data_IF_327176064857
#
_entry.id   IF_327176064857
#
_cell.length_a   1.000
_cell.length_b   1.000
_cell.length_c   1.000
_cell.angle_alpha   90.00
_cell.angle_beta   90.00
_cell.angle_gamma   90.00
#
_symmetry.space_group_name_H-M   'P 1'
#
loop_
_entity.id
_entity.type
_entity.pdbx_description
1 polymer ?
#
# COMPACT_ATOMS: atom_id res chain seq x y z
N UNK A 1 6.64 12.75 13.61
CA UNK A 1 6.30 11.80 12.87
C UNK A 1 7.71 10.98 12.18
N UNK A 2 8.37 10.02 11.48
CA UNK A 2 9.03 9.45 10.86
C UNK A 2 8.53 8.52 10.02
N UNK A 3 8.93 9.00 8.16
CA UNK A 3 8.94 8.16 7.37
C UNK A 3 9.74 7.01 7.45
N UNK A 4 9.29 5.87 6.98
CA UNK A 4 9.91 4.90 6.87
C UNK A 4 11.22 4.74 6.12
N UNK A 5 11.34 5.40 4.90
CA UNK A 5 12.81 6.22 4.48
C UNK A 5 13.25 5.13 3.54
N UNK A 6 11.99 4.46 2.91
CA UNK A 6 12.21 3.60 1.49
C UNK A 6 13.38 4.18 0.82
N UNK A 7 13.64 5.38 0.53
CA UNK A 7 14.25 5.96 -0.55
C UNK A 7 15.17 6.61 0.22
N UNK A 8 15.44 6.74 1.11
CA UNK A 8 16.79 7.40 2.05
C UNK A 8 16.68 7.50 3.48
N UNK A 9 17.13 8.44 4.16
CA UNK A 9 17.18 8.91 5.76
C UNK A 9 15.87 9.09 5.76
N UNK A 10 15.27 8.41 6.97
CA UNK A 10 13.84 9.04 7.63
C UNK A 10 13.66 10.39 7.20
N UNK A 11 12.48 10.93 6.77
CA UNK A 11 12.10 12.16 6.95
C UNK A 11 11.42 12.22 8.47
N UNK A 12 11.87 13.45 9.33
CA UNK A 12 11.29 13.64 10.40
C UNK A 12 10.44 14.49 10.54
N UNK A 13 9.13 14.43 10.16
CA UNK A 13 7.93 15.39 9.72
C UNK A 13 7.12 15.94 10.95
N UNK A 14 7.34 17.22 11.01
CA UNK A 14 6.25 18.05 12.45
C UNK A 14 5.33 18.35 11.24
N UNK A 15 3.71 17.84 12.04
CA UNK A 15 2.48 18.21 11.89
C UNK A 15 2.25 19.05 12.97
N UNK A 16 1.01 20.08 13.18
CA UNK A 16 0.19 20.59 13.76
C UNK A 16 -0.89 19.72 14.43
N UNK A 17 -1.12 19.67 15.47
CA UNK A 17 -2.22 18.85 16.21
C UNK A 17 -3.37 19.28 15.64
N UNK A 18 -3.67 20.41 15.44
CA UNK A 18 -5.43 21.20 15.33
C UNK A 18 -5.66 20.31 13.70
N UNK A 19 -4.59 20.63 13.22
CA UNK A 19 -4.57 20.70 11.49
C UNK A 19 -5.46 18.69 11.28
N UNK A 20 -3.72 18.12 11.98
CA UNK A 20 -4.20 16.40 12.22
C UNK A 20 -5.73 16.06 12.85
N UNK A 21 -5.99 16.33 13.85
CA UNK A 21 -6.84 16.28 14.48
C UNK A 21 -8.16 16.41 13.39
N UNK A 22 -8.55 17.56 12.84
CA UNK A 22 -9.29 18.12 11.93
C UNK A 22 -9.35 17.19 10.66
N UNK A 23 -8.67 17.09 10.19
CA UNK A 23 -8.42 16.17 9.40
C UNK A 23 -8.70 14.91 9.69
N UNK A 24 -8.20 14.07 10.24
CA UNK A 24 -9.18 12.70 10.95
C UNK A 24 -10.28 12.65 11.32
N UNK A 25 -10.71 13.81 12.14
CA UNK A 25 -12.15 13.60 12.43
C UNK A 25 -12.96 14.02 11.17
N UNK A 26 -12.79 14.45 10.05
CA UNK A 26 -13.24 14.32 8.42
C UNK A 26 -13.42 12.93 8.27
N UNK A 27 -11.83 12.09 8.22
CA UNK A 27 -12.01 11.08 8.03
C UNK A 27 -12.75 9.85 8.78
N UNK A 28 -12.88 10.17 10.03
CA UNK A 28 -13.51 8.60 10.75
C UNK A 28 -15.30 9.38 10.39
N UNK A 29 -15.69 10.65 10.43
CA UNK A 29 -16.96 10.75 10.28
C UNK A 29 -17.47 10.57 9.06
N UNK A 30 -17.26 11.45 8.34
CA UNK A 30 -17.52 11.75 6.89
C UNK A 30 -17.05 10.55 5.88
N UNK A 31 -16.14 9.78 5.80
CA UNK A 31 -15.69 8.44 5.12
C UNK A 31 -15.94 7.02 5.77
N UNK A 32 -15.64 7.37 6.93
CA UNK A 32 -15.69 5.64 7.35
C UNK A 32 -17.41 5.88 8.49
N UNK A 33 -17.97 7.20 8.39
CA UNK A 33 -19.56 6.85 9.23
C UNK A 33 -19.22 6.75 10.45
N UNK A 34 -18.34 6.89 10.67
CA UNK A 34 -17.56 6.27 12.93
C UNK A 34 -18.47 7.99 13.56
N UNK A 35 -19.35 7.03 14.48
CA UNK A 35 -20.35 7.99 15.54
C UNK A 35 -19.90 7.36 16.76
N UNK A 36 -20.62 8.49 17.62
CA UNK A 36 -21.09 7.89 19.32
C UNK A 36 -20.95 6.67 19.20
N UNK A 37 -21.01 5.72 20.30
CA UNK A 37 -20.48 4.41 20.52
C UNK A 37 -19.90 3.56 19.46
N UNK A 38 -19.58 3.71 18.40
CA UNK A 38 -19.17 2.51 17.68
C UNK A 38 -17.42 1.90 17.83
N UNK A 39 -17.32 0.87 17.70
CA UNK A 39 -16.21 0.38 18.21
C UNK A 39 -15.19 -0.17 16.96
N UNK A 40 -14.02 1.14 17.15
CA UNK A 40 -13.01 0.72 16.21
C UNK A 40 -12.08 -0.07 16.57
N UNK A 41 -11.68 -0.64 15.29
CA UNK A 41 -10.60 -1.37 15.39
C UNK A 41 -9.57 -1.38 14.29
N UNK A 42 -8.24 -1.48 14.60
CA UNK A 42 -6.89 -1.06 13.36
C UNK A 42 -6.25 -1.92 13.98
N UNK A 43 -5.67 -3.07 12.59
CA UNK A 43 -4.56 -3.83 13.11
C UNK A 43 -3.22 -2.83 12.94
N UNK A 44 -2.56 -2.75 13.89
CA UNK A 44 -1.75 -1.77 14.02
C UNK A 44 -0.72 -2.00 14.82
N UNK A 45 0.62 -1.25 14.73
CA UNK A 45 1.96 -1.39 16.09
C UNK A 45 1.66 0.38 16.05
N UNK A 46 2.08 0.42 17.59
CA UNK A 46 2.45 2.37 17.55
C UNK A 46 3.11 3.18 16.95
N UNK A 47 4.52 2.25 16.29
CA UNK A 47 5.49 2.50 15.06
C UNK A 47 4.95 2.62 13.78
N UNK A 48 3.30 2.08 13.70
CA UNK A 48 3.15 2.92 12.29
C UNK A 48 2.12 3.95 12.01
N UNK A 49 1.89 4.52 11.56
CA UNK A 49 1.10 5.93 11.53
C UNK A 49 -0.38 5.53 12.00
N UNK A 50 -0.76 4.60 11.18
CA UNK A 50 -2.25 4.15 11.59
C UNK A 50 -2.67 3.78 12.89
N UNK A 51 -1.93 3.98 13.79
CA UNK A 51 -1.79 4.21 15.62
C UNK A 51 -2.45 5.55 15.67
N UNK A 52 -2.06 6.75 14.59
CA UNK A 52 -2.04 7.55 15.70
C UNK A 52 -3.39 7.91 14.61
N UNK A 53 -3.93 7.35 13.33
CA UNK A 53 -5.38 7.71 12.87
C UNK A 53 -6.29 6.70 14.01
N UNK A 54 -6.09 5.59 14.49
CA UNK A 54 -6.71 5.09 15.67
C UNK A 54 -7.00 5.71 16.61
N UNK A 55 -5.67 6.32 17.48
CA UNK A 55 -6.17 6.87 18.52
C UNK A 55 -7.32 8.12 18.22
N UNK A 56 -7.11 9.22 17.39
CA UNK A 56 -7.91 10.13 16.60
C UNK A 56 -9.32 9.95 16.96
N UNK A 57 -9.98 8.17 17.04
CA UNK A 57 -11.06 7.45 16.82
C UNK A 57 -12.20 8.18 18.38
N UNK A 58 -11.36 8.26 19.35
CA UNK A 58 -11.28 9.36 20.64
C UNK A 58 -12.50 10.15 20.37
N UNK A 59 -12.07 11.56 19.08
CA UNK A 59 -12.43 12.72 18.68
C UNK A 59 -13.72 12.20 18.41
N UNK A 60 -14.23 10.87 17.76
CA UNK A 60 -15.20 10.54 17.30
C UNK A 60 -16.24 10.18 18.09
N UNK A 61 -16.03 9.93 19.67
CA UNK A 61 -16.53 9.39 20.79
C UNK A 61 -16.45 7.75 20.42
N UNK A 62 -15.92 7.42 19.62
CA UNK A 62 -16.05 5.77 19.22
C UNK A 62 -15.16 5.46 20.19
N UNK A 63 -15.70 3.53 20.70
CA UNK A 63 -14.55 2.83 21.78
C UNK A 63 -13.52 2.32 20.58
N UNK A 64 -12.08 2.60 21.38
CA UNK A 64 -10.87 2.01 20.45
C UNK A 64 -10.77 0.54 20.86
N UNK A 65 -10.78 -0.62 19.81
CA UNK A 65 -10.68 -1.68 20.60
C UNK A 65 -8.75 -2.38 19.92
N UNK A 66 -8.37 -2.71 20.85
CA UNK A 66 -7.08 -3.01 20.94
C UNK A 66 -6.55 -4.32 20.71
N UNK A 67 -5.97 -4.73 20.16
CA UNK A 67 -5.31 -6.40 20.18
C UNK A 67 -4.14 -6.09 20.16
N UNK A 68 -2.95 -7.32 21.15
CA UNK A 68 -1.82 -7.35 21.38
C UNK A 68 -1.51 -8.75 21.03
N UNK A 69 -0.78 -9.26 19.84
CA UNK A 69 -0.64 -10.52 19.42
C UNK A 69 -1.17 -10.95 17.84
N UNK A 70 -0.23 -12.32 17.76
CA UNK A 70 -0.42 -12.01 16.18
C UNK A 70 -1.63 -12.64 15.30
N UNK A 71 -2.61 -11.97 14.22
CA UNK A 71 -3.60 -11.89 13.79
C UNK A 71 -3.96 -13.26 13.07
N UNK A 72 -2.73 -14.05 13.15
CA UNK A 72 -3.00 -15.45 12.97
C UNK A 72 -2.92 -16.21 13.96
N UNK A 73 -2.67 -16.16 15.18
CA UNK A 73 -2.77 -17.35 16.34
C UNK A 73 -4.52 -17.96 16.51
N UNK A 74 -4.06 -19.23 16.76
CA UNK A 74 -5.41 -20.17 16.73
C UNK A 74 -5.47 -20.24 14.95
N UNK A 75 -4.75 -20.08 14.07
CA UNK A 75 -5.53 -20.21 12.63
C UNK A 75 -5.59 -19.20 12.47
N UNK A 76 -5.84 -18.09 13.05
CA UNK A 76 -6.33 -16.61 12.88
C UNK A 76 -7.91 -17.04 13.62
N UNK A 77 -8.20 -17.53 14.05
CA UNK A 77 -9.33 -17.43 14.36
C UNK A 77 -9.62 -16.31 15.97
N UNK A 78 -8.37 -16.43 16.86
CA UNK A 78 -8.57 -15.74 18.17
C UNK A 78 -8.93 -14.50 17.58
N UNK A 79 -8.21 -13.81 16.75
CA UNK A 79 -8.69 -12.30 16.13
C UNK A 79 -10.08 -12.01 15.90
N UNK A 80 -10.75 -12.82 15.32
CA UNK A 80 -12.62 -12.90 14.86
C UNK A 80 -13.25 -13.35 16.00
N UNK A 81 -12.88 -14.31 17.01
CA UNK A 81 -13.32 -14.63 17.78
C UNK A 81 -13.53 -13.19 18.85
N UNK A 82 -12.21 -12.40 19.35
CA UNK A 82 -12.43 -11.57 20.37
C UNK A 82 -13.13 -10.03 19.55
N UNK A 83 -12.93 -9.81 18.35
CA UNK A 83 -13.70 -8.78 17.40
C UNK A 83 -15.31 -9.30 17.75
N UNK A 84 -15.87 -10.41 17.70
CA UNK A 84 -16.89 -10.55 17.30
C UNK A 84 -17.66 -10.35 18.88
N UNK A 85 -17.20 -10.85 19.83
CA UNK A 85 -17.63 -11.05 20.98
C UNK A 85 -17.15 -9.07 21.74
N UNK A 86 -16.18 -8.41 21.14
CA UNK A 86 -16.39 -7.06 21.28
C UNK A 86 -17.59 -6.35 20.92
N UNK A 87 -18.29 -7.02 19.57
CA UNK A 87 -19.18 -6.31 18.66
C UNK A 87 -18.62 -5.36 17.78
N UNK A 88 -17.30 -5.70 17.30
CA UNK A 88 -16.95 -4.55 16.66
C UNK A 88 -17.39 -4.07 15.53
N UNK A 89 -17.41 -2.66 15.30
CA UNK A 89 -18.54 -1.72 14.18
C UNK A 89 -17.26 -1.59 12.71
N UNK A 90 -16.34 -1.51 12.78
CA UNK A 90 -15.22 -0.94 12.07
C UNK A 90 -13.81 -1.57 12.43
N UNK A 91 -13.44 -2.69 10.95
CA UNK A 91 -12.27 -3.09 11.20
C UNK A 91 -11.55 -2.93 10.20
N UNK A 92 -10.39 -1.88 10.51
CA UNK A 92 -9.08 -2.13 9.80
C UNK A 92 -7.58 -2.76 9.73
N UNK A 93 -6.98 -3.06 8.83
CA UNK A 93 -6.06 -3.79 8.53
C UNK A 93 -5.17 -3.37 7.59
N UNK A 94 -4.19 -4.57 6.87
CA UNK A 94 -4.08 -4.49 5.76
C UNK A 94 -4.42 -5.21 4.47
N UNK A 95 -4.13 -4.72 3.11
CA UNK A 95 -4.16 -5.29 1.92
C UNK A 95 -3.12 -6.61 1.93
N UNK A 96 -2.16 -7.08 2.59
CA UNK A 96 -1.75 -8.00 2.98
C UNK A 96 -2.35 -9.03 4.28
N UNK A 97 -2.69 -8.86 5.06
CA UNK A 97 -3.50 -9.56 6.42
C UNK A 97 -4.57 -9.98 5.03
N UNK A 98 -5.18 -8.94 4.61
CA UNK A 98 -6.86 -10.08 3.61
C UNK A 98 -6.07 -11.01 2.43
N UNK A 99 -5.23 -10.56 1.96
CA UNK A 99 -4.19 -12.14 1.20
C UNK A 99 -3.92 -12.80 1.98
N UNK A 100 -3.39 -12.77 3.01
CA UNK A 100 -2.97 -13.98 3.61
C UNK A 100 -4.15 -14.73 4.19
N UNK A 101 -5.46 -14.19 4.65
CA UNK A 101 -6.39 -14.71 5.48
C UNK A 101 -7.59 -15.54 4.09
N UNK A 102 -7.02 -15.03 3.21
CA UNK A 102 -7.74 -15.36 2.06
C UNK A 102 -7.09 -16.83 1.56
N UNK A 103 -5.50 -17.14 1.41
CA UNK A 103 -4.74 -17.91 1.07
C UNK A 103 -5.41 -19.24 2.23
N UNK A 104 -5.26 -18.78 3.75
CA UNK A 104 -5.48 -19.73 4.43
C UNK A 104 -6.65 -20.47 4.53
N UNK A 105 -7.77 -19.50 3.82
CA UNK A 105 -9.19 -20.11 3.95
C UNK A 105 -9.89 -19.70 4.80
N UNK A 106 -10.08 -18.60 5.62
CA UNK A 106 -10.63 -18.05 6.25
C UNK A 106 -11.52 -17.76 6.29
N UNK A 107 -12.86 -17.79 6.94
CA UNK A 107 -14.06 -17.49 6.07
C UNK A 107 -14.67 -17.19 7.16
N UNK A 108 -14.55 -15.89 8.14
CA UNK A 108 -15.64 -15.49 9.30
C UNK A 108 -16.51 -15.39 9.58
N UNK A 109 -17.20 -14.88 7.83
CA UNK A 109 -18.77 -14.94 8.00
C UNK A 109 -19.61 -16.19 8.24
N UNK A 110 -18.35 -17.67 7.83
CA UNK A 110 -19.33 -18.76 8.66
C UNK A 110 -19.33 -19.31 10.25
N UNK A 111 -18.51 -18.50 10.23
CA UNK A 111 -17.94 -18.63 11.89
C UNK A 111 -18.78 -17.75 13.26
N UNK A 112 -18.53 -16.72 12.70
CA UNK A 112 -18.65 -15.40 13.37
C UNK A 112 -19.93 -14.91 13.59
N UNK A 113 -20.25 -13.90 14.30
CA UNK A 113 -21.40 -13.29 14.37
C UNK A 113 -21.07 -11.76 13.88
N UNK A 114 -21.26 -11.65 12.89
CA UNK A 114 -20.49 -9.92 12.39
C UNK A 114 -21.67 -9.35 12.38
N UNK A 115 -22.47 -9.37 12.43
CA UNK A 115 -24.20 -8.26 12.34
C UNK A 115 -23.65 -6.70 12.61
N UNK A 116 -22.65 -6.32 13.81
CA UNK A 116 -22.54 -5.50 14.47
C UNK A 116 -21.14 -4.47 13.59
N UNK A 117 -20.81 -5.08 13.06
CA UNK A 117 -19.82 -4.88 11.61
C UNK A 117 -20.04 -4.01 10.74
N UNK A 118 -19.93 -2.94 10.39
CA UNK A 118 -20.37 -2.19 9.22
C UNK A 118 -19.25 -1.35 8.15
N UNK A 119 -18.43 -1.37 8.81
CA UNK A 119 -16.79 -1.23 7.34
C UNK A 119 -15.43 -2.04 7.63
N UNK A 120 -14.91 -2.26 6.77
CA UNK A 120 -13.79 -2.52 6.06
C UNK A 120 -12.79 -1.82 5.76
N UNK A 121 -11.77 -1.27 6.86
CA UNK A 121 -10.74 -0.80 6.23
C UNK A 121 -8.84 -1.30 5.54
N UNK A 122 -8.50 -1.16 4.35
CA UNK A 122 -7.44 -1.57 3.93
C UNK A 122 -6.58 -0.67 3.14
N UNK A 123 -5.14 -0.89 3.87
CA UNK A 123 -4.18 -0.19 2.92
C UNK A 123 -2.79 -0.71 3.59
N UNK A 124 -1.53 0.04 3.55
CA UNK A 124 -0.40 -0.20 3.32
C UNK A 124 0.50 -0.82 2.23
N UNK A 125 -0.61 -1.38 1.17
CA UNK A 125 -0.56 -1.78 0.08
C UNK A 125 -1.80 -1.53 -0.94
N UNK A 126 -1.87 -1.41 -2.08
CA UNK A 126 -3.37 -1.29 -3.07
C UNK A 126 -4.03 -3.10 -2.91
N UNK A 127 -5.12 -2.51 -2.67
CA UNK A 127 -5.63 -4.21 -2.01
C UNK A 127 -6.23 -4.58 -3.99
N UNK A 128 -5.91 -5.84 -4.29
CA UNK A 128 -5.93 -6.37 -5.37
C UNK A 128 -7.88 -6.74 -5.49
N UNK A 129 -8.06 -6.96 -6.58
CA UNK A 129 -9.30 -7.14 -6.70
C UNK A 129 -9.92 -8.40 -6.58
N UNK A 130 -9.06 -9.68 -6.21
CA UNK A 130 -9.52 -10.70 -5.47
C UNK A 130 -9.63 -10.95 -4.06
N UNK A 131 -9.20 -9.34 -3.10
CA UNK A 131 -9.33 -8.91 -1.83
C UNK A 131 -10.64 -8.99 -1.86
N UNK A 132 -11.04 -7.72 -2.55
CA UNK A 132 -12.38 -7.48 -2.48
C UNK A 132 -13.53 -8.76 -2.76
N UNK A 133 -13.60 -9.22 -3.84
CA UNK A 133 -14.09 -10.96 -4.02
C UNK A 133 -14.00 -11.31 -2.73
N UNK A 134 -13.02 -12.00 -1.95
CA UNK A 134 -12.50 -12.53 -0.73
C UNK A 134 -13.61 -11.55 0.47
N UNK A 135 -13.87 -10.36 0.38
CA UNK A 135 -14.37 -9.66 1.50
C UNK A 135 -15.73 -9.85 1.71
N UNK A 136 -16.48 -9.88 0.23
CA UNK A 136 -17.79 -10.24 0.25
C UNK A 136 -18.53 -11.43 0.21
N UNK A 137 -17.52 -12.15 -0.05
CA UNK A 137 -17.88 -13.85 0.09
C UNK A 137 -17.66 -14.23 1.54
N UNK A 138 -16.34 -14.14 1.67
CA UNK A 138 -15.91 -14.60 3.33
C UNK A 138 -15.98 -13.97 4.54
N UNK A 139 -16.11 -12.59 4.23
CA UNK A 139 -16.18 -11.74 5.74
C UNK A 139 -17.49 -11.62 5.82
N UNK A 140 -18.05 -10.44 4.63
CA UNK A 140 -19.46 -9.96 5.06
C UNK A 140 -19.73 -9.17 3.95
N UNK A 141 -21.11 -9.88 3.22
CA UNK A 141 -21.55 -9.65 2.19
C UNK A 141 -22.12 -7.83 2.07
N UNK A 142 -22.82 -7.53 3.07
CA UNK A 142 -23.34 -6.31 3.02
C UNK A 142 -22.29 -4.94 4.24
N UNK A 143 -21.01 -4.70 3.63
CA UNK A 143 -20.34 -4.16 4.52
C UNK A 143 -19.85 -2.83 3.52
N UNK A 144 -19.67 -2.04 3.79
CA UNK A 144 -18.61 -0.89 3.41
C UNK A 144 -16.98 -1.60 3.30
N UNK A 145 -16.60 -1.84 2.09
CA UNK A 145 -15.39 -2.27 2.04
C UNK A 145 -14.51 -0.66 1.19
N UNK A 146 -13.40 -0.28 2.31
CA UNK A 146 -12.13 0.57 1.84
C UNK A 146 -11.25 0.78 1.71
N UNK A 147 -10.93 0.80 0.33
CA UNK A 147 -9.22 0.61 0.01
C UNK A 147 -8.78 2.28 0.47
N UNK A 148 -7.35 2.27 0.95
CA UNK A 148 -7.05 3.49 1.65
C UNK A 148 -5.67 4.12 1.04
N UNK A 149 -5.35 4.69 0.60
CA UNK A 149 -4.23 5.05 0.06
C UNK A 149 -3.77 6.78 0.66
N UNK A 150 -2.98 7.05 1.12
CA UNK A 150 -1.75 8.18 1.46
C UNK A 150 -0.62 7.33 2.42
N UNK A 151 -0.30 8.69 3.59
CA UNK A 151 1.35 8.28 3.42
C UNK A 151 1.42 9.21 4.97
N UNK A 152 2.44 8.02 5.70
CA UNK A 152 3.02 9.01 6.69
C UNK A 152 3.21 10.34 6.86
N UNK A 153 3.69 10.54 5.71
CA UNK A 153 4.25 12.36 5.23
C UNK A 153 2.48 13.32 5.55
N UNK A 154 1.60 12.78 5.18
CA UNK A 154 0.40 13.64 5.56
C UNK A 154 -0.48 13.24 6.61
N UNK A 155 0.00 12.17 7.47
CA UNK A 155 -0.64 11.50 8.61
C UNK A 155 -2.04 11.64 8.32
N UNK A 156 -2.42 10.97 6.96
CA UNK A 156 -3.54 11.06 6.10
C UNK A 156 -3.80 10.19 4.92
N UNK A 157 -4.53 10.03 4.17
CA UNK A 157 -4.94 9.76 2.76
C UNK A 157 -5.70 10.72 2.20
N UNK A 158 -5.45 10.06 0.83
CA UNK A 158 -5.72 11.05 -0.37
C UNK A 158 -6.69 10.71 -1.41
N UNK A 159 -7.12 9.21 -1.24
CA UNK A 159 -7.97 8.28 -1.39
C UNK A 159 -8.47 7.48 -0.17
N UNK A 160 -9.50 7.58 -0.27
CA UNK A 160 -10.36 6.32 0.64
C UNK A 160 -12.03 5.85 0.71
N UNK A 161 -12.33 5.35 1.16
CA UNK A 161 -13.93 5.23 1.53
C UNK A 161 -15.09 6.08 1.14
N UNK A 162 -16.43 5.64 1.27
CA UNK A 162 -16.98 6.97 1.20
C UNK A 162 -18.69 5.74 1.65
N UNK A 163 -19.60 6.10 2.80
CA UNK A 163 -20.29 5.03 3.09
C UNK A 163 -21.51 5.83 2.22
N UNK A 164 -21.80 6.35 1.53
CA UNK A 164 -23.03 6.88 0.53
C UNK A 164 -22.49 6.62 -0.87
N UNK A 165 -21.41 5.73 -1.26
CA UNK A 165 -20.88 5.78 -2.51
C UNK A 165 -20.95 4.70 -3.19
N UNK A 166 -20.75 3.76 -4.32
CA UNK A 166 -20.57 2.24 -4.34
C UNK A 166 -19.30 2.26 -4.35
N UNK A 167 -18.82 1.01 -3.80
CA UNK A 167 -17.50 0.48 -3.97
C UNK A 167 -17.72 -0.64 -5.46
N UNK A 168 -16.55 -0.14 -6.19
CA UNK A 168 -15.90 -0.71 -7.54
C UNK A 168 -15.17 -2.06 -7.47
N UNK A 169 -15.19 -2.84 -7.52
CA UNK A 169 -13.53 -3.70 -7.32
C UNK A 169 -12.97 -3.42 -7.68
N UNK A 170 -11.45 -3.53 -7.13
CA UNK A 170 -10.18 -2.97 -7.72
C UNK A 170 -10.39 -1.36 -7.35
N UNK A 171 -11.21 -0.66 -7.33
CA UNK A 171 -10.62 0.90 -7.41
C UNK A 171 -10.87 1.37 -5.61
N UNK A 172 -10.18 2.34 -5.36
CA UNK A 172 -10.71 3.01 -4.06
C UNK A 172 -11.87 4.09 -4.11
N UNK A 173 -12.34 4.37 -3.60
CA UNK A 173 -14.04 5.13 -3.82
C UNK A 173 -14.13 6.01 -4.41
N UNK A 174 -12.90 7.37 -3.50
CA UNK A 174 -13.61 8.74 -4.04
C UNK A 174 -12.00 9.37 -3.55
N UNK A 175 -11.98 10.29 -3.74
CA UNK A 175 -10.76 11.51 -3.12
C UNK A 175 -11.38 11.80 -1.81
N UNK A 176 -10.28 11.90 -0.80
CA UNK A 176 -10.53 12.57 -0.03
C UNK A 176 -11.39 13.78 0.34
N UNK A 177 -12.19 14.71 0.98
CA UNK A 177 -12.62 15.33 1.34
C UNK A 177 -11.97 16.67 1.88
N UNK A 178 -11.88 17.99 0.78
CA UNK A 178 -11.12 18.88 1.66
C UNK A 178 -10.00 18.32 1.01
N UNK A 179 -9.68 17.51 0.45
CA UNK A 179 -7.93 17.47 -0.53
C UNK A 179 -8.54 17.54 -2.07
N UNK A 180 -7.47 18.71 -2.56
CA UNK A 180 -7.92 18.97 -3.68
C UNK A 180 -7.17 17.98 -4.54
N UNK A 181 -7.23 16.83 -4.64
CA UNK A 181 -6.44 15.47 -4.88
C UNK A 181 -6.51 15.41 -6.26
N UNK A 182 -5.50 15.36 -7.51
CA UNK A 182 -5.74 15.01 -8.80
C UNK A 182 -4.28 13.95 -9.58
N UNK A 183 -4.62 13.65 -10.84
CA UNK A 183 -3.49 13.10 -11.16
C UNK A 183 -3.21 14.13 -12.42
N UNK A 184 -1.83 14.26 -12.43
CA UNK A 184 -1.20 15.07 -13.57
C UNK A 184 0.05 13.99 -14.41
N UNK A 185 0.36 14.55 -15.56
CA UNK A 185 0.71 13.76 -16.51
C UNK A 185 2.61 14.65 -16.32
N UNK A 186 3.16 14.34 -17.10
CA UNK A 186 4.97 14.59 -16.78
C UNK A 186 4.83 16.36 -17.31
N UNK A 187 4.21 17.06 -18.21
CA UNK A 187 3.55 18.31 -18.31
C UNK A 187 2.95 18.74 -17.37
N UNK A 188 2.60 18.09 -16.24
CA UNK A 188 1.98 19.11 -15.08
C UNK A 188 0.57 18.98 -15.35
N UNK A 189 -0.07 18.75 -16.45
CA UNK A 189 -1.55 18.91 -16.77
C UNK A 189 -2.31 17.48 -16.31
N UNK A 190 -3.44 17.92 -15.73
CA UNK A 190 -4.37 17.03 -15.24
C UNK A 190 -5.19 15.80 -16.17
N UNK A 191 -4.96 14.83 -15.91
CA UNK A 191 -5.50 13.74 -16.90
C UNK A 191 -6.45 12.80 -16.25
N UNK A 192 -7.41 12.08 -16.96
CA UNK A 192 -8.35 11.43 -16.51
C UNK A 192 -8.46 9.78 -17.68
N UNK A 193 -8.53 8.71 -16.62
CA UNK A 193 -8.73 7.77 -17.36
C UNK A 193 -7.42 7.39 -18.17
N UNK A 194 -6.13 8.02 -17.17
CA UNK A 194 -4.90 7.72 -17.86
C UNK A 194 -3.83 8.20 -16.14
N UNK A 195 -2.67 7.39 -16.61
CA UNK A 195 -1.53 7.47 -15.36
C UNK A 195 -1.10 8.30 -15.14
N UNK A 196 -0.91 9.04 -14.12
CA UNK A 196 0.19 9.88 -14.00
C UNK A 196 0.20 10.06 -12.47
N UNK A 197 0.70 11.36 -11.94
CA UNK A 197 1.65 11.55 -10.25
C UNK A 197 0.10 12.49 -10.03
N UNK A 198 0.19 11.29 -8.57
CA UNK A 198 -0.48 12.07 -7.32
C UNK A 198 -0.28 12.88 -7.16
N UNK A 199 -0.85 14.33 -7.20
CA UNK A 199 -1.11 15.45 -6.89
C UNK A 199 -1.83 15.86 -5.73
N UNK A 200 -1.60 16.88 -4.68
CA UNK A 200 -3.09 17.64 -4.30
C UNK A 200 -2.31 19.41 -4.35
N UNK A 201 -3.28 19.78 -5.25
CA UNK A 201 -3.17 21.26 -5.70
C UNK A 201 -3.54 22.27 -4.92
N UNK A 202 -3.69 21.98 -3.88
CA UNK A 202 -4.00 22.80 -2.84
C UNK A 202 -3.93 22.44 -1.59
N UNK A 203 -3.78 23.62 -0.67
CA UNK A 203 -2.90 23.23 1.05
C UNK A 203 -4.29 21.85 1.77
N UNK A 204 -3.94 21.74 2.79
CA UNK A 204 -4.88 20.67 3.17
C UNK A 204 -4.68 20.45 4.99
N UNK A 205 -5.58 20.15 5.91
CA UNK A 205 -5.37 20.41 7.14
C UNK A 205 -4.12 19.57 8.04
N UNK A 206 -3.46 18.21 7.37
CA UNK A 206 -2.69 17.62 7.93
C UNK A 206 -1.37 17.90 7.07
N UNK A 207 -1.56 18.77 6.26
CA UNK A 207 0.02 19.23 5.71
C UNK A 207 1.39 19.55 6.65
N UNK A 208 2.06 18.60 6.65
CA UNK A 208 3.01 19.15 7.31
C UNK A 208 3.24 20.42 7.20
N UNK A 209 4.18 21.22 8.42
CA UNK A 209 4.39 22.56 8.56
C UNK A 209 5.95 22.75 8.72
N UNK A 210 6.76 21.35 8.36
CA UNK A 210 7.87 21.24 8.35
C UNK A 210 8.63 19.98 8.44
N UNK A 211 10.26 19.93 7.90
CA UNK A 211 11.22 18.41 8.57
C UNK A 211 11.33 19.19 9.78
N UNK A 212 11.80 18.38 10.76
CA UNK A 212 12.71 18.31 11.69
C UNK A 212 14.13 18.47 11.55
N UNK A 213 15.28 19.67 11.83
CA UNK A 213 16.39 19.78 11.31
C UNK A 213 15.98 20.40 9.94
N UNK A 214 15.10 21.08 9.17
CA UNK A 214 15.01 22.40 7.91
C UNK A 214 15.45 23.16 8.34
N UNK A 215 16.16 23.93 9.03
CA UNK A 215 15.53 25.47 9.00
C UNK A 215 15.27 26.10 7.89
N UNK A 216 15.74 25.78 6.92
CA UNK A 216 15.87 26.66 5.62
C UNK A 216 14.46 26.16 5.09
N UNK A 217 13.65 24.78 5.05
CA UNK A 217 12.61 24.26 4.77
C UNK A 217 12.94 23.78 3.15
N UNK A 218 14.49 23.20 3.08
CA UNK A 218 15.05 23.01 1.84
C UNK A 218 14.53 21.48 1.30
N UNK A 219 14.60 20.80 2.39
CA UNK A 219 14.34 19.43 2.63
C UNK A 219 12.86 18.90 2.20
N UNK A 220 12.02 19.78 3.01
CA UNK A 220 10.61 19.90 2.79
C UNK A 220 10.11 20.54 1.27
N UNK A 221 10.54 21.59 0.61
CA UNK A 221 10.49 21.42 -0.34
C UNK A 221 10.93 20.79 -2.00
N UNK A 222 12.25 20.40 -1.13
CA UNK A 222 12.80 19.01 -2.23
C UNK A 222 12.14 17.98 -1.99
N UNK A 223 11.38 17.51 -1.25
CA UNK A 223 10.64 15.73 -0.98
C UNK A 223 9.19 16.24 -1.73
N UNK A 224 8.55 17.49 -1.85
CA UNK A 224 7.05 17.81 -2.65
C UNK A 224 6.94 18.42 -3.45
N UNK A 225 7.56 19.41 -3.75
CA UNK A 225 7.31 20.84 -4.26
C UNK A 225 8.33 21.14 -5.59
N UNK A 226 8.99 19.94 -5.81
CA UNK A 226 10.58 20.31 -6.74
C UNK A 226 9.82 19.33 -8.21
N UNK A 227 9.00 18.56 -8.06
CA UNK A 227 8.39 18.29 -9.62
C UNK A 227 7.34 19.37 -9.99
N UNK A 228 6.72 19.76 -9.19
CA UNK A 228 5.67 20.92 -9.82
C UNK A 228 5.47 21.78 -8.84
N UNK A 229 5.92 23.60 -9.47
CA UNK A 229 5.62 24.54 -8.40
C UNK A 229 4.37 24.89 -7.83
N UNK A 230 4.85 24.91 -6.34
CA UNK A 230 4.07 25.16 -5.40
C UNK A 230 2.48 24.12 -5.48
N UNK A 231 2.69 22.61 -6.02
CA UNK A 231 2.27 22.02 -6.13
C UNK A 231 2.57 19.97 -5.46
N UNK A 232 1.74 19.78 -4.38
CA UNK A 232 2.05 18.68 -3.55
C UNK A 232 2.21 17.52 -4.58
N UNK A 233 3.74 17.04 -4.80
CA UNK A 233 3.41 15.78 -5.49
C UNK A 233 3.96 14.84 -4.04
N UNK A 234 3.31 13.63 -4.59
CA UNK A 234 2.76 13.02 -3.29
C UNK A 234 4.07 11.16 -3.54
N UNK A 235 4.39 11.51 -5.11
CA UNK A 235 5.34 10.30 -5.51
C UNK A 235 4.37 9.01 -5.70
N UNK A 236 3.23 9.11 -5.75
CA UNK A 236 2.14 7.89 -6.05
C UNK A 236 1.73 7.90 -7.61
N UNK A 237 1.82 6.79 -8.28
CA UNK A 237 1.65 6.67 -9.78
C UNK A 237 0.31 6.06 -9.44
N UNK A 238 -0.69 6.86 -10.09
CA UNK A 238 -2.24 6.59 -10.27
C UNK A 238 -2.61 6.83 -11.25
N UNK A 239 -4.44 6.64 -10.83
CA UNK A 239 -5.04 6.60 -12.12
C UNK A 239 -6.40 7.68 -11.42
N UNK A 240 -7.41 8.37 -11.96
CA UNK A 240 -8.49 8.86 -12.00
C UNK A 240 -9.68 7.98 -12.65
N UNK A 241 -10.72 7.22 -12.49
CA UNK A 241 -11.39 6.02 -13.15
C UNK A 241 -12.84 6.76 -13.10
N UNK A 242 -13.42 6.43 -14.39
CA UNK A 242 -14.91 6.67 -14.55
C UNK A 242 -15.46 6.89 -13.73
N UNK A 243 -15.70 6.61 -13.04
CA UNK A 243 -16.33 6.54 -11.22
C UNK A 243 -16.00 7.13 -10.67
N UNK A 244 -14.81 8.18 -10.92
CA UNK A 244 -14.17 9.40 -10.14
C UNK A 244 -13.69 8.37 -8.49
N UNK A 245 -13.56 6.90 -8.67
CA UNK A 245 -12.11 6.44 -7.95
C UNK A 245 -11.07 6.77 -8.11
N UNK A 246 -10.09 5.52 -7.43
CA UNK A 246 -8.72 5.74 -7.93
C UNK A 246 -8.36 4.41 -8.18
N UNK A 247 -7.25 3.70 -8.63
CA UNK A 247 -6.79 2.99 -9.19
C UNK A 247 -5.09 3.12 -8.10
N UNK A 248 -4.08 2.77 -7.41
CA UNK A 248 -3.14 2.82 -7.55
C UNK A 248 -2.15 2.01 -8.24
N UNK A 249 -0.89 2.43 -8.64
CA UNK A 249 0.26 1.50 -9.81
C UNK A 249 1.15 1.28 -8.75
N UNK A 250 1.48 1.66 -7.88
CA UNK A 250 2.56 1.70 -7.15
C UNK A 250 3.49 3.18 -6.47
N UNK A 251 4.66 3.33 -6.15
CA UNK A 251 5.57 4.57 -5.93
C UNK A 251 6.31 4.89 -7.48
N UNK A 252 6.32 6.41 -7.97
CA UNK A 252 6.74 6.61 -8.87
C UNK A 252 7.97 6.47 -9.29
N UNK A 253 8.33 6.26 -7.61
CA UNK A 253 10.15 6.16 -7.82
C UNK A 253 10.71 4.91 -8.45
N UNK A 254 9.39 3.86 -7.72
CA UNK A 254 9.93 2.45 -8.29
C UNK A 254 9.13 2.01 -9.87
N UNK A 255 8.55 3.19 -10.45
CA UNK A 255 7.79 2.85 -12.21
C UNK A 255 9.16 2.04 -13.03
N UNK A 256 8.30 1.24 -13.34
CA UNK A 256 9.56 0.75 -14.38
C UNK A 256 9.61 1.00 -15.74
N UNK A 257 10.35 1.40 -16.32
CA UNK A 257 10.54 2.16 -17.74
C UNK A 257 10.62 1.17 -18.81
N UNK A 258 10.72 0.03 -19.00
CA UNK A 258 11.09 -0.77 -20.19
C UNK A 258 10.65 -0.36 -21.57
N UNK A 259 11.33 -0.18 -22.13
CA UNK A 259 11.29 0.46 -23.89
C UNK A 259 10.50 1.75 -23.92
N UNK A 260 10.66 2.96 -22.61
CA UNK A 260 10.05 4.15 -22.70
C UNK A 260 8.72 3.93 -22.03
N UNK A 261 8.30 2.57 -21.95
CA UNK A 261 6.52 2.49 -21.31
C UNK A 261 6.49 2.58 -19.83
N UNK A 262 6.19 3.29 -19.57
CA UNK A 262 5.85 3.32 -17.72
C UNK A 262 5.18 2.34 -17.02
N UNK A 263 5.33 1.77 -16.34
CA UNK A 263 4.54 -0.06 -15.49
C UNK A 263 4.68 0.88 -14.09
N UNK A 264 3.64 0.65 -13.28
CA UNK A 264 3.68 0.63 -12.02
C UNK A 264 3.81 -1.26 -11.62
N UNK A 265 4.80 -1.40 -10.24
CA UNK A 265 4.88 -2.47 -9.85
C UNK A 265 3.78 -3.31 -9.29
N UNK A 266 3.00 -2.41 -9.01
CA UNK A 266 1.71 -3.37 -8.69
C UNK A 266 0.67 -4.06 -9.64
N UNK A 267 0.82 -3.64 -10.98
CA UNK A 267 0.33 -4.42 -12.36
C UNK A 267 0.73 -5.63 -12.69
N UNK A 268 2.35 -6.02 -12.18
CA UNK A 268 2.70 -7.10 -11.79
C UNK A 268 1.88 -7.89 -10.82
N UNK A 269 2.25 -7.15 -9.67
CA UNK A 269 2.17 -8.18 -8.47
C UNK A 269 0.75 -8.33 -8.33
N UNK A 270 -0.24 -8.11 -8.77
CA UNK A 270 -1.59 -8.24 -8.84
C UNK A 270 -1.74 -9.34 -9.62
N UNK A 271 -1.03 -10.13 -10.85
CA UNK A 271 -1.06 -10.62 -11.70
C UNK A 271 -0.18 -12.16 -11.11
N UNK A 272 1.13 -11.81 -10.73
CA UNK A 272 2.06 -12.92 -9.93
C UNK A 272 1.16 -13.26 -8.02
N UNK A 273 0.58 -12.39 -7.46
CA UNK A 273 -0.38 -12.88 -6.46
C UNK A 273 -1.03 -13.77 -6.76
N UNK A 274 -2.18 -13.92 -7.72
CA UNK A 274 -2.79 -15.29 -8.70
C UNK A 274 -2.05 -16.56 -8.54
N UNK A 275 -0.78 -16.52 -8.78
CA UNK A 275 -0.42 -17.91 -8.77
C UNK A 275 0.04 -18.45 -7.71
N UNK A 276 -0.20 -19.71 -7.20
CA UNK A 276 -0.85 -20.29 -5.51
C UNK A 276 0.59 -20.61 -5.18
N UNK A 277 1.67 -20.70 -5.79
CA UNK A 277 3.08 -21.48 -5.49
C UNK A 277 4.02 -19.71 -4.95
N UNK A 278 3.14 -18.70 -4.89
CA UNK A 278 4.18 -17.13 -4.69
C UNK A 278 3.43 -16.92 -3.39
N UNK A 279 4.38 -17.27 -2.42
CA UNK A 279 4.23 -16.02 -1.13
C UNK A 279 4.34 -14.62 -0.96
N UNK A 280 5.18 -13.96 -2.25
CA UNK A 280 5.92 -12.64 -1.90
C UNK A 280 6.29 -12.53 -3.69
N UNK A 281 6.29 -11.29 -4.27
CA UNK A 281 7.36 -11.10 -4.89
C UNK A 281 7.89 -9.36 -5.14
N UNK A 282 8.54 -9.32 -5.52
CA UNK A 282 8.99 -7.82 -5.96
C UNK A 282 9.84 -7.83 -6.93
N UNK A 283 9.14 -6.67 -8.31
CA UNK A 283 9.75 -6.13 -9.48
C UNK A 283 10.97 -4.73 -9.16
N UNK A 284 11.64 -4.70 -9.40
CA UNK A 284 12.62 -3.76 -10.44
C UNK A 284 13.17 -3.81 -11.48
N UNK A 285 13.56 -2.31 -11.77
CA UNK A 285 14.40 -2.44 -13.19
C UNK A 285 15.52 -2.38 -13.31
N UNK A 286 16.69 -3.21 -14.05
CA UNK A 286 18.04 -3.15 -13.68
C UNK A 286 18.05 -2.60 -15.45
N UNK A 287 18.97 -1.79 -15.40
CA UNK A 287 19.74 -1.13 -16.48
C UNK A 287 20.63 -1.92 -17.31
N UNK A 288 20.26 -2.39 -18.43
CA UNK A 288 20.32 -3.11 -19.20
C UNK A 288 20.42 -3.01 -21.15
N UNK A 289 21.79 -3.07 -21.85
CA UNK A 289 22.21 -2.41 -23.12
C UNK A 289 21.32 -1.16 -23.55
N UNK A 290 21.33 -0.10 -22.77
CA UNK A 290 20.99 1.04 -22.88
C UNK A 290 19.39 1.18 -22.27
N UNK A 291 19.01 0.50 -21.72
CA UNK A 291 17.31 0.67 -21.40
C UNK A 291 17.43 -0.23 -20.18
N UNK A 292 15.93 -0.19 -19.38
CA UNK A 292 15.54 -0.77 -18.41
C UNK A 292 15.24 -2.30 -18.95
N UNK A 293 15.61 -3.28 -18.22
CA UNK A 293 14.63 -4.40 -18.29
C UNK A 293 14.06 -5.07 -16.72
N UNK A 294 12.80 -5.58 -17.17
CA UNK A 294 12.29 -5.84 -15.58
C UNK A 294 12.62 -6.76 -14.77
N UNK A 295 12.75 -7.37 -13.91
CA UNK A 295 13.32 -7.78 -13.28
C UNK A 295 12.20 -8.43 -12.25
N UNK A 296 11.74 -9.60 -11.95
CA UNK A 296 10.87 -10.10 -11.21
C UNK A 296 11.41 -11.43 -10.36
N UNK A 297 11.16 -10.84 -8.63
CA UNK A 297 11.97 -11.91 -7.65
C UNK A 297 10.49 -12.31 -7.10
N UNK A 298 10.69 -13.64 -6.91
CA UNK A 298 9.57 -14.53 -6.25
C UNK A 298 10.17 -15.40 -4.93
N UNK A 299 9.95 -15.08 -3.90
CA UNK A 299 9.77 -16.40 -2.55
C UNK A 299 8.77 -17.33 -2.89
N UNK A 300 8.61 -18.16 -2.59
CA UNK A 300 7.84 -19.80 -3.05
C UNK A 300 7.24 -20.35 -1.93
N UNK A 301 6.48 -20.73 -1.90
CA UNK A 301 5.69 -21.73 -0.84
C UNK A 301 6.85 -22.57 -0.35
N UNK A 302 7.00 -23.20 1.07
CA UNK A 302 7.82 -24.58 1.42
C UNK A 302 7.79 -25.90 0.44
N UNK A 303 9.32 -26.23 -0.11
CA UNK A 303 8.55 -27.61 -0.57
C UNK A 303 8.78 -27.25 -2.42
N UNK A 304 8.50 -25.80 -2.65
CA UNK A 304 8.45 -25.71 -4.11
C UNK A 304 9.71 -25.23 -4.56
N UNK A 305 10.49 -25.06 -6.02
CA UNK A 305 11.07 -24.44 -6.38
C UNK A 305 10.82 -24.19 -7.63
N UNK A 306 11.57 -23.26 -8.15
CA UNK A 306 10.99 -22.13 -9.40
C UNK A 306 11.68 -22.98 -11.12
N UNK A 307 10.74 -23.95 -11.40
CA UNK A 307 10.90 -24.28 -11.91
C UNK A 307 10.70 -23.99 -13.35
N UNK A 308 11.81 -24.43 -15.01
CA UNK A 308 10.82 -23.36 -16.35
C UNK A 308 9.42 -23.51 -16.57
N UNK A 309 8.30 -24.56 -15.73
CA UNK A 309 6.81 -24.47 -15.82
C UNK A 309 6.30 -23.79 -15.40
N UNK A 310 6.64 -23.74 -13.83
CA UNK A 310 6.73 -22.58 -12.91
C UNK A 310 6.61 -21.08 -13.19
N UNK A 311 8.10 -20.81 -14.42
CA UNK A 311 8.71 -19.40 -14.67
C UNK A 311 7.83 -18.87 -16.11
N UNK A 312 7.23 -20.21 -16.49
CA UNK A 312 6.09 -20.23 -18.03
C UNK A 312 4.85 -19.92 -17.18
N UNK A 313 4.40 -20.51 -16.62
CA UNK A 313 3.32 -20.36 -15.73
C UNK A 313 2.88 -18.86 -15.29
N UNK A 314 3.65 -18.07 -14.79
CA UNK A 314 3.80 -17.01 -14.06
C UNK A 314 3.97 -15.59 -14.80
N UNK A 315 5.03 -16.20 -16.05
CA UNK A 315 4.98 -15.39 -17.44
C UNK A 315 3.59 -14.90 -18.32
N UNK A 316 2.95 -16.23 -18.34
CA UNK A 316 1.81 -16.60 -18.84
C UNK A 316 0.30 -15.65 -18.60
N UNK A 317 0.78 -15.90 -16.96
CA UNK A 317 -0.26 -15.06 -16.06
C UNK A 317 -0.12 -13.88 -16.08
N UNK A 318 1.28 -12.87 -16.19
CA UNK A 318 1.36 -11.59 -15.99
C UNK A 318 0.83 -11.49 -17.47
N UNK A 319 1.28 -12.44 -18.60
CA UNK A 319 1.05 -11.11 -19.66
C UNK A 319 -0.56 -11.01 -20.53
N UNK A 320 -1.33 -12.56 -20.27
CA UNK A 320 -2.73 -12.28 -19.90
C UNK A 320 -3.52 -11.01 -19.09
N UNK A 321 -2.87 -11.04 -18.12
CA UNK A 321 -3.88 -10.36 -17.06
C UNK A 321 -3.25 -8.84 -16.98
N UNK A 322 -2.12 -8.43 -17.72
CA UNK A 322 -1.45 -7.07 -17.99
C UNK A 322 -1.21 -6.98 -19.30
N UNK A 323 0.00 -6.98 -19.68
CA UNK A 323 0.31 -7.04 -21.22
C UNK A 323 1.39 -7.66 -21.66
N UNK A 324 2.31 -8.17 -22.63
CA UNK A 324 3.40 -8.22 -22.88
C UNK A 324 4.28 -7.51 -22.52
N UNK A 325 4.43 -6.51 -22.11
CA UNK A 325 5.87 -5.70 -21.66
C UNK A 325 5.48 -5.56 -20.12
N UNK A 326 4.78 -6.11 -19.65
CA UNK A 326 4.70 -6.59 -18.02
C UNK A 326 5.46 -7.85 -18.38
N UNK A 327 5.91 -8.57 -18.80
CA UNK A 327 6.49 -10.07 -18.52
C UNK A 327 7.72 -9.66 -17.97
N UNK A 328 8.62 -10.29 -17.39
CA UNK A 328 9.58 -10.17 -16.68
C UNK A 328 10.63 -10.02 -17.56
N UNK A 329 11.52 -9.70 -17.58
CA UNK A 329 12.97 -10.45 -19.09
C UNK A 329 13.44 -11.90 -17.93
N UNK A 330 13.24 -11.53 -16.67
CA UNK A 330 14.18 -12.53 -15.75
C UNK A 330 13.05 -12.74 -14.27
N UNK A 331 12.98 -13.98 -14.03
CA UNK A 331 12.31 -14.37 -13.34
C UNK A 331 13.25 -15.14 -12.10
N UNK A 332 13.43 -14.69 -10.77
CA UNK A 332 14.29 -15.08 -9.92
C UNK A 332 13.88 -15.94 -8.66
N UNK A 333 13.79 -16.72 -8.01
CA UNK A 333 13.71 -17.64 -6.61
C UNK A 333 14.72 -16.99 -5.62
N UNK A 334 13.82 -16.09 -4.79
CA UNK A 334 14.46 -15.93 -3.43
C UNK A 334 14.12 -16.21 -2.63
N UNK A 335 14.80 -16.45 -1.42
CA UNK A 335 14.16 -17.69 -0.05
C UNK A 335 13.71 -16.24 0.84
N UNK A 336 14.08 -14.81 0.92
CA UNK A 336 13.31 -13.57 1.63
C UNK A 336 13.14 -12.62 0.80
N UNK A 337 11.94 -11.93 0.52
CA UNK A 337 12.30 -10.17 0.27
C UNK A 337 12.07 -9.41 1.31
N UNK A 338 12.94 -8.15 0.85
CA UNK A 338 12.95 -7.09 1.81
C UNK A 338 12.33 -6.18 2.15
N UNK A 339 11.66 -5.84 3.04
CA UNK A 339 10.78 -5.15 3.66
C UNK A 339 10.91 -4.21 4.82
N UNK A 340 9.99 -2.96 5.32
CA UNK A 340 10.27 -1.67 6.01
C UNK A 340 9.82 -2.50 7.44
N UNK A 341 9.69 -2.40 8.70
CA UNK A 341 9.30 -2.77 9.54
C UNK A 341 7.67 -2.32 10.12
N UNK A 342 7.35 -1.85 9.09
CA UNK A 342 5.55 -1.62 8.55
C UNK A 342 5.26 -2.78 7.74
N UNK A 343 5.83 -3.61 6.82
CA UNK A 343 5.78 -4.66 5.78
C UNK A 343 5.48 -4.04 4.76
N UNK A 344 6.27 -3.16 4.53
CA UNK A 344 6.25 -2.32 3.30
C UNK A 344 7.66 -3.08 2.24
N UNK A 345 7.07 -3.75 0.85
CA UNK A 345 8.33 -4.03 0.46
C UNK A 345 9.12 -2.94 -0.01
N UNK A 346 10.35 -2.82 -0.87
CA UNK A 346 11.59 -1.77 -0.78
C UNK A 346 12.34 -2.19 -2.19
N UNK A 347 11.40 -1.96 -3.16
CA UNK A 347 11.99 -1.88 -4.60
C UNK A 347 13.43 -1.46 -4.85
N UNK A 348 13.16 -0.04 -4.15
CA UNK A 348 15.02 0.72 -5.07
C UNK A 348 15.61 0.37 -3.94
N UNK A 349 15.36 -0.32 -2.23
CA UNK A 349 17.06 -1.33 -1.79
C UNK A 349 17.66 -2.05 -3.04
N UNK A 350 16.28 -2.78 -3.21
CA UNK A 350 16.47 -3.90 -4.24
C UNK A 350 17.55 -3.83 -5.38
N UNK A 351 16.93 -2.59 -6.08
CA UNK A 351 17.57 -1.56 -7.31
C UNK A 351 18.91 -1.42 -6.92
N UNK A 352 19.23 -0.85 -6.28
CA UNK A 352 20.56 -0.61 -5.71
C UNK A 352 21.02 -1.17 -5.49
N UNK A 353 21.02 -2.71 -4.29
CA UNK A 353 21.73 -3.35 -4.53
C UNK A 353 22.15 -4.33 -5.60
N UNK A 354 21.41 -4.79 -6.60
CA UNK A 354 21.62 -5.16 -7.71
C UNK A 354 22.22 -4.68 -9.03
N UNK A 355 22.52 -3.02 -8.76
CA UNK A 355 23.39 -2.31 -9.27
C UNK A 355 24.84 -1.71 -8.90
N UNK A 356 25.11 -2.80 -7.70
CA UNK A 356 26.32 -2.48 -6.62
C UNK A 356 26.46 -1.06 -5.89
N UNK A 357 24.90 -0.47 -5.88
CA UNK A 357 24.89 1.15 -5.25
C UNK A 357 24.67 0.89 -3.65
N UNK A 358 25.34 2.14 -2.94
CA UNK A 358 24.46 1.92 -1.28
C UNK A 358 23.25 1.95 -1.09
N UNK A 359 22.82 1.09 -0.32
CA UNK A 359 21.67 1.16 0.64
C UNK A 359 21.50 1.88 1.88
N UNK A 360 20.81 3.34 1.67
CA UNK A 360 21.51 4.17 2.86
C UNK A 360 20.29 3.65 3.97
N UNK A 361 19.68 3.29 3.99
CA UNK A 361 18.72 2.72 5.30
C UNK A 361 18.55 1.49 5.60
N UNK A 362 19.16 0.86 6.43
CA UNK A 362 19.27 -0.48 6.62
C UNK A 362 18.75 -0.67 8.17
N UNK A 363 18.40 0.43 8.35
CA UNK A 363 18.01 0.21 9.87
C UNK A 363 16.29 0.73 9.77
N UNK A 364 16.19 0.64 8.67
CA UNK A 364 14.30 0.85 8.66
C UNK A 364 13.66 -0.23 7.88
N UNK A 365 14.63 -1.71 7.80
CA UNK A 365 14.34 -2.81 7.40
C UNK A 365 13.82 -4.04 8.60
N UNK A 366 12.90 -4.70 8.27
CA UNK A 366 12.72 -5.30 9.54
C UNK A 366 13.73 -6.55 9.09
N UNK A 367 13.78 -6.96 7.71
CA UNK A 367 14.98 -8.50 7.55
C UNK A 367 16.11 -7.48 6.77
N UNK A 368 17.11 -6.95 7.20
CA UNK A 368 18.14 -5.82 6.32
C UNK A 368 19.01 -7.03 5.79
N UNK A 369 19.05 -8.27 6.64
CA UNK A 369 19.62 -9.46 5.52
C UNK A 369 19.19 -10.19 4.44
N UNK A 370 18.07 -10.26 3.27
CA UNK A 370 16.97 -10.50 3.05
C UNK A 370 18.21 -9.84 2.09
N UNK A 371 18.35 -8.53 1.84
CA UNK A 371 19.12 -8.17 0.81
C UNK A 371 20.53 -8.60 -0.13
N UNK A 372 20.36 -9.56 0.44
CA UNK A 372 21.58 -10.25 0.09
C UNK A 372 21.51 -11.14 -0.74
N UNK A 373 19.87 -11.62 -0.59
CA UNK A 373 19.41 -12.65 -1.75
C UNK A 373 19.56 -11.59 -3.19
N UNK A 374 19.89 -10.83 -3.19
CA UNK A 374 19.99 -10.18 -4.74
C UNK A 374 21.22 -9.90 -4.90
N UNK A 375 22.51 -9.68 -4.53
CA UNK A 375 23.66 -9.47 -4.64
C UNK A 375 24.39 -10.30 -5.17
N UNK A 376 24.96 -10.00 -6.40
CA UNK A 376 25.75 -10.51 -7.39
C UNK A 376 25.15 -11.53 -7.87
N UNK A 377 23.81 -11.39 -8.32
CA UNK A 377 23.32 -12.96 -8.63
C UNK A 377 23.62 -13.03 -10.13
N UNK A 378 24.36 -14.54 -10.26
CA UNK A 378 24.73 -14.65 -11.78
C UNK A 378 23.23 -14.88 -13.00
N UNK A 379 22.34 -14.92 -12.34
CA UNK A 379 21.19 -15.00 -13.11
C UNK A 379 20.98 -13.29 -13.94
N UNK A 380 21.59 -12.74 -13.40
CA UNK A 380 21.20 -11.30 -13.57
C UNK A 380 22.57 -10.80 -14.95
N UNK A 381 23.48 -11.69 -15.11
CA UNK A 381 24.91 -10.68 -15.38
C UNK A 381 24.46 -11.29 -17.28
N UNK A 382 23.25 -12.00 -17.72
CA UNK A 382 23.34 -12.39 -18.93
C UNK A 382 22.20 -12.11 -19.32
#
# INVERSE_FOLDING_TARGET
LFSSGTTGVPKCIVHSAGGTLLQHLKEHRLHCGLVEDERLFYFTTCGWMMWNWLVSGLASEATLLLFDGSPFAQDGQLLWDWFARERGTHFGTSAKYLDAAAKQGLAPARSHDLRALRAIFSTGSPLVAEGFDYVYRDIKADVQLSSISGGTDIVSCFALGSPVLPVYRGELQCRGLGMAVDIWNEAGQPVREEKGELVCTAPFPSMPIGFWNDPDGSKYHHAYFARFADVWCHGDFAELTAHDGMVIYGRSDAVLNPGGVRIGTAEIYRQVERVEEVLESLACGQRHDGDERVLLFVKLRPGVTLDDALRERIARQIRQGASPRHVPARIVQVADIPKTLSGKIVELAVKNVIHGEPVNNLGALANPEALEHFRDRAELRS
#
